data_IF_494564028974
#
_entry.id   IF_494564028974
#
_cell.length_a   1.000
_cell.length_b   1.000
_cell.length_c   1.000
_cell.angle_alpha   90.00
_cell.angle_beta   90.00
_cell.angle_gamma   90.00
#
_symmetry.space_group_name_H-M   'P 1'
#
loop_
_entity.id
_entity.type
_entity.pdbx_description
1 polymer ?
#
# COMPACT_ATOMS: atom_id res chain seq x y z
N UNK A 1 4.50 -25.09 0.67
CA UNK A 1 4.26 -24.30 2.07
C UNK A 1 3.31 -23.25 1.20
N UNK A 2 2.58 -22.78 2.31
CA UNK A 2 1.90 -21.59 1.87
C UNK A 2 2.65 -20.65 2.04
N UNK A 3 2.63 -19.09 1.61
CA UNK A 3 3.00 -17.99 1.67
C UNK A 3 2.73 -17.45 3.14
N UNK A 4 3.97 -16.68 3.58
CA UNK A 4 4.11 -15.71 4.83
C UNK A 4 3.01 -14.37 4.85
N UNK A 5 2.59 -13.74 6.05
CA UNK A 5 2.29 -12.57 6.07
C UNK A 5 3.19 -11.43 5.43
N UNK A 6 4.51 -12.02 5.84
CA UNK A 6 5.37 -10.79 5.55
C UNK A 6 5.75 -10.86 4.33
N UNK A 7 6.58 -12.52 3.81
CA UNK A 7 5.99 -12.87 2.38
C UNK A 7 5.57 -11.98 1.56
N UNK A 8 4.19 -12.07 1.65
CA UNK A 8 3.13 -11.53 0.78
C UNK A 8 3.47 -9.34 0.81
N UNK A 9 3.89 -9.41 1.85
CA UNK A 9 4.11 -7.42 2.34
C UNK A 9 5.32 -7.24 1.42
N UNK A 10 6.28 -8.26 1.16
CA UNK A 10 6.91 -7.86 0.98
C UNK A 10 6.85 -7.83 -1.17
N UNK A 11 6.24 -8.58 -1.45
CA UNK A 11 5.82 -8.82 -2.57
C UNK A 11 4.91 -7.90 -3.45
N UNK A 12 3.87 -7.36 -2.52
CA UNK A 12 3.30 -5.97 -2.47
C UNK A 12 4.08 -4.54 -2.49
N UNK A 13 4.91 -4.53 -2.10
CA UNK A 13 6.17 -3.85 -2.34
C UNK A 13 6.80 -3.64 -3.51
N UNK A 14 7.50 -5.02 -3.51
CA UNK A 14 7.70 -5.37 -5.38
C UNK A 14 6.72 -5.07 -6.27
N UNK A 15 5.98 -5.10 -6.59
CA UNK A 15 5.16 -4.95 -7.40
C UNK A 15 4.71 -3.21 -8.01
N UNK A 16 5.05 -2.34 -7.25
CA UNK A 16 5.06 -0.98 -6.77
C UNK A 16 5.89 -0.16 -7.72
N UNK A 17 5.11 0.61 -9.25
CA UNK A 17 5.75 1.11 -10.24
C UNK A 17 6.03 -0.55 -11.09
N UNK A 18 6.02 -1.48 -11.03
CA UNK A 18 6.75 -2.18 -11.92
C UNK A 18 5.02 -2.68 -12.98
N UNK A 19 5.66 -3.23 -14.40
CA UNK A 19 4.77 -3.58 -15.36
C UNK A 19 4.58 -5.08 -15.12
N UNK A 20 3.20 -5.73 -15.23
CA UNK A 20 2.73 -7.40 -14.89
C UNK A 20 2.15 -7.19 -15.89
N UNK A 21 2.87 -7.78 -17.11
CA UNK A 21 2.05 -8.85 -17.77
C UNK A 21 2.29 -10.45 -18.03
N UNK A 22 0.99 -11.06 -17.36
CA UNK A 22 0.85 -12.28 -17.45
C UNK A 22 0.60 -13.09 -18.07
N UNK A 23 -0.34 -13.03 -19.18
CA UNK A 23 -0.44 -13.78 -19.90
C UNK A 23 0.07 -13.17 -21.40
N UNK A 24 0.97 -11.95 -21.68
CA UNK A 24 1.32 -11.46 -22.91
C UNK A 24 0.05 -10.99 -24.00
N UNK A 25 -0.88 -10.85 -23.22
CA UNK A 25 -1.83 -10.33 -24.42
C UNK A 25 -2.47 -8.89 -23.63
N UNK A 26 -2.62 -7.80 -24.29
CA UNK A 26 -3.56 -6.39 -23.95
C UNK A 26 -2.58 -6.10 -23.30
N UNK A 27 -1.46 -5.74 -22.96
CA UNK A 27 -0.37 -5.07 -22.22
C UNK A 27 -0.70 -5.42 -20.55
N UNK A 28 -0.04 -4.17 -19.90
CA UNK A 28 -0.25 -4.18 -18.33
C UNK A 28 -1.80 -3.99 -17.81
N UNK A 29 -2.46 -4.75 -17.81
CA UNK A 29 -4.04 -5.36 -17.35
C UNK A 29 -4.07 -5.45 -16.42
N UNK A 30 -5.22 -4.39 -15.34
CA UNK A 30 -5.82 -4.77 -13.93
C UNK A 30 -5.91 -6.19 -13.65
N UNK A 31 -5.74 -7.11 -14.36
CA UNK A 31 -5.78 -8.43 -13.76
C UNK A 31 -4.95 -9.07 -14.53
N UNK A 32 -3.48 -8.99 -15.13
CA UNK A 32 -2.33 -9.43 -14.58
C UNK A 32 -1.78 -9.23 -13.43
N UNK A 33 -1.69 -8.16 -12.80
CA UNK A 33 -1.55 -8.24 -11.72
C UNK A 33 -2.16 -9.15 -10.75
N UNK A 34 -3.22 -9.08 -10.03
CA UNK A 34 -4.04 -9.98 -9.26
C UNK A 34 -3.89 -11.43 -9.96
N UNK A 35 -3.76 -11.95 -11.51
CA UNK A 35 -3.24 -13.11 -11.47
C UNK A 35 -2.12 -13.50 -11.08
N UNK A 36 -0.86 -13.19 -11.47
CA UNK A 36 0.60 -12.59 -11.22
C UNK A 36 0.42 -12.94 -9.34
N UNK A 37 -0.31 -12.21 -9.07
CA UNK A 37 -0.09 -12.13 -7.31
C UNK A 37 -1.05 -13.59 -6.83
N UNK A 38 -1.91 -13.90 -7.23
CA UNK A 38 -2.74 -15.11 -6.77
C UNK A 38 -1.73 -16.16 -7.23
N UNK A 39 -1.39 -16.38 -8.20
CA UNK A 39 -0.42 -17.18 -9.18
C UNK A 39 0.54 -17.48 -7.88
N UNK A 40 1.71 -16.34 -7.55
CA UNK A 40 2.65 -16.79 -6.47
C UNK A 40 2.44 -17.16 -5.23
N UNK A 41 1.17 -17.10 -5.02
CA UNK A 41 0.84 -17.25 -3.26
C UNK A 41 0.16 -18.29 -3.33
N UNK A 42 -0.42 -19.11 -4.22
CA UNK A 42 -1.31 -19.88 -3.94
C UNK A 42 -0.78 -21.11 -5.55
N UNK A 43 -0.48 -21.25 -6.30
CA UNK A 43 0.09 -21.49 -7.27
C UNK A 43 -1.38 -21.95 -8.55
N UNK A 44 -2.27 -21.28 -8.17
CA UNK A 44 -3.62 -20.94 -8.60
C UNK A 44 -3.73 -20.11 -9.73
N UNK A 45 -3.66 -20.24 -11.25
CA UNK A 45 -3.46 -19.06 -12.20
C UNK A 45 -5.31 -19.45 -12.20
N UNK A 46 -6.14 -18.20 -11.86
CA UNK A 46 -6.92 -17.25 -12.06
C UNK A 46 -7.22 -17.35 -13.72
N UNK A 47 -8.47 -17.59 -13.98
CA UNK A 47 -9.25 -17.59 -15.40
C UNK A 47 -10.56 -16.32 -15.39
N UNK A 48 -10.78 -15.69 -16.22
CA UNK A 48 -11.67 -14.61 -17.16
C UNK A 48 -11.58 -13.51 -16.71
N UNK A 49 -12.56 -12.52 -16.82
CA UNK A 49 -12.20 -10.75 -16.75
C UNK A 49 -11.96 -11.00 -14.97
N UNK A 50 -11.72 -9.45 -14.63
CA UNK A 50 -11.66 -8.84 -13.32
C UNK A 50 -13.00 -9.40 -12.58
N UNK A 51 -14.34 -8.89 -13.55
CA UNK A 51 -15.45 -9.52 -12.56
C UNK A 51 -15.65 -11.05 -12.51
N UNK A 52 -14.94 -11.80 -13.26
CA UNK A 52 -15.21 -13.40 -12.92
C UNK A 52 -14.32 -14.30 -11.91
N UNK A 53 -13.34 -13.02 -11.22
CA UNK A 53 -12.37 -13.76 -10.29
C UNK A 53 -12.87 -14.70 -9.20
N UNK A 54 -14.27 -13.69 -8.94
CA UNK A 54 -14.97 -14.60 -7.40
C UNK A 54 -15.81 -16.00 -7.83
N UNK A 55 -15.56 -16.28 -9.48
CA UNK A 55 -16.40 -17.98 -9.72
C UNK A 55 -15.11 -18.63 -9.90
N UNK A 56 -13.77 -18.39 -9.68
CA UNK A 56 -12.50 -18.95 -9.60
C UNK A 56 -12.54 -20.26 -8.38
N UNK A 57 -12.26 -21.15 -8.92
CA UNK A 57 -11.29 -22.12 -7.69
C UNK A 57 -10.48 -22.08 -7.19
N UNK A 58 -10.53 -21.54 -6.23
CA UNK A 58 -9.78 -21.30 -4.77
C UNK A 58 -8.90 -22.79 -4.00
N UNK A 59 -9.60 -23.98 -3.91
CA UNK A 59 -9.11 -24.82 -3.30
C UNK A 59 -8.77 -25.15 -2.21
N UNK A 60 -9.69 -24.53 -1.14
CA UNK A 60 -9.35 -24.40 0.14
C UNK A 60 -8.25 -23.42 0.15
N UNK A 61 -7.45 -22.67 0.13
CA UNK A 61 -6.30 -22.09 -0.38
C UNK A 61 -6.78 -20.20 -0.44
N UNK A 62 -8.02 -19.73 -0.67
CA UNK A 62 -8.46 -18.38 -1.01
C UNK A 62 -9.76 -18.50 -0.33
N UNK A 63 -10.73 -17.61 0.16
CA UNK A 63 -11.89 -17.22 0.54
C UNK A 63 -12.16 -16.43 0.39
N UNK A 64 -13.19 -16.23 -0.70
CA UNK A 64 -14.10 -14.84 -1.19
C UNK A 64 -15.30 -14.56 -0.34
N UNK A 65 -14.93 -13.58 -0.23
CA UNK A 65 -16.72 -12.67 0.65
C UNK A 65 -16.92 -11.58 -0.31
N UNK A 66 -18.24 -11.59 0.38
CA UNK A 66 -19.12 -10.32 -0.50
C UNK A 66 -18.69 -9.15 0.36
N UNK A 67 -18.49 -8.17 -0.33
CA UNK A 67 -18.79 -6.82 0.67
C UNK A 67 -19.47 -6.28 0.80
N UNK A 68 -19.75 -5.90 2.56
CA UNK A 68 -21.10 -5.70 2.95
C UNK A 68 -20.23 -3.97 3.80
N UNK A 69 -21.39 -3.36 4.26
CA UNK A 69 -21.15 -2.39 5.05
C UNK A 69 -19.95 -2.10 6.16
N UNK A 70 -20.09 -3.48 6.72
CA UNK A 70 -19.66 -4.07 8.32
C UNK A 70 -18.37 -4.80 7.97
N UNK A 71 -18.04 -5.30 6.39
CA UNK A 71 -16.93 -6.02 6.05
C UNK A 71 -15.84 -5.25 6.15
N UNK A 72 -14.81 -5.56 6.41
CA UNK A 72 -13.13 -4.94 6.91
C UNK A 72 -12.27 -5.91 6.19
N UNK A 73 -12.07 -5.43 5.02
CA UNK A 73 -11.34 -5.87 4.34
C UNK A 73 -9.60 -5.76 4.63
N UNK A 74 -8.62 -6.89 4.55
CA UNK A 74 -7.47 -6.82 4.72
C UNK A 74 -6.61 -6.70 4.14
N UNK A 75 -5.50 -6.68 4.26
CA UNK A 75 -4.04 -6.18 3.07
C UNK A 75 -3.85 -7.65 2.41
N UNK A 76 -3.25 -7.72 1.13
CA UNK A 76 -3.43 -8.94 0.33
C UNK A 76 -4.57 -9.61 -0.10
N UNK A 77 -5.73 -8.71 0.09
CA UNK A 77 -7.02 -9.05 -0.18
C UNK A 77 -7.11 -8.50 -1.62
N UNK A 78 -8.00 -9.66 -2.47
CA UNK A 78 -7.93 -9.08 -3.99
C UNK A 78 -9.06 -8.08 -4.10
N UNK A 79 -9.17 -6.92 -4.33
CA UNK A 79 -10.57 -6.40 -4.28
C UNK A 79 -10.96 -6.66 -5.75
N UNK A 80 -12.27 -6.96 -5.95
CA UNK A 80 -12.98 -7.30 -7.47
C UNK A 80 -14.29 -5.79 -7.53
N UNK A 81 -14.12 -4.83 -8.32
CA UNK A 81 -14.93 -4.07 -9.12
C UNK A 81 -15.86 -4.80 -9.55
N UNK A 82 -17.28 -4.92 -9.17
CA UNK A 82 -18.60 -5.22 -9.72
C UNK A 82 -19.42 -4.06 -9.53
N UNK A 83 -19.26 -3.18 -9.36
CA UNK A 83 -20.46 -2.38 -8.75
C UNK A 83 -20.58 -1.22 -9.43
N UNK A 84 -21.81 -0.12 -9.52
CA UNK A 84 -21.60 1.10 -10.84
C UNK A 84 -20.90 1.41 -11.95
N UNK A 85 -19.99 1.96 -11.49
CA UNK A 85 -19.19 1.95 -13.13
C UNK A 85 -18.45 0.55 -13.60
N UNK A 86 -18.18 -0.33 -12.98
CA UNK A 86 -17.79 -1.32 -12.51
C UNK A 86 -18.75 -2.49 -13.18
N UNK A 87 -20.13 -2.07 -13.24
CA UNK A 87 -21.13 -3.44 -13.06
C UNK A 87 -21.06 -2.99 -15.13
N UNK A 88 -19.80 -3.76 -15.42
CA UNK A 88 -20.13 -3.58 -16.82
C UNK A 88 -19.24 -5.05 -17.98
N UNK A 89 -18.79 -5.60 -18.60
CA UNK A 89 -18.34 -6.22 -19.31
C UNK A 89 -16.88 -7.09 -18.84
N UNK A 90 -15.91 -6.02 -18.45
CA UNK A 90 -14.84 -6.59 -17.14
C UNK A 90 -14.46 -6.50 -15.79
N UNK A 91 -15.40 -5.48 -15.10
CA UNK A 91 -15.17 -5.64 -14.26
C UNK A 91 -13.53 -4.42 -13.70
N UNK A 92 -13.58 -4.30 -12.56
CA UNK A 92 -11.60 -4.20 -12.08
C UNK A 92 -11.25 -4.84 -11.36
N UNK A 93 -10.21 -4.58 -10.83
CA UNK A 93 -9.38 -5.45 -10.03
C UNK A 93 -8.46 -4.95 -9.50
N UNK A 94 -7.92 -4.86 -7.92
CA UNK A 94 -6.62 -4.39 -7.25
C UNK A 94 -6.43 -5.57 -6.55
N UNK A 95 -5.25 -5.21 -5.52
CA UNK A 95 -5.11 -5.59 -4.35
C UNK A 95 -4.66 -4.51 -3.30
N UNK A 96 -5.27 -5.05 -1.96
CA UNK A 96 -5.18 -4.24 -0.82
C UNK A 96 -3.88 -3.96 -0.24
N UNK A 97 -3.94 -3.15 -0.43
CA UNK A 97 -2.53 -2.91 -0.27
C UNK A 97 -1.76 -2.13 1.37
N UNK A 98 -2.70 -1.60 1.55
CA UNK A 98 -2.95 -0.65 2.88
C UNK A 98 -4.49 -1.43 3.74
N UNK A 99 -5.06 -1.43 4.44
CA UNK A 99 -6.48 -2.11 5.45
C UNK A 99 -7.38 -1.14 5.13
N UNK A 100 -6.50 0.09 5.49
CA UNK A 100 -7.57 1.05 5.69
C UNK A 100 -8.29 1.43 6.65
N UNK A 101 -9.80 1.17 6.61
CA UNK A 101 -10.84 1.52 7.59
C UNK A 101 -12.01 0.99 6.95
N UNK A 102 -13.75 0.92 7.37
CA UNK A 102 -14.45 0.82 6.83
C UNK A 102 -14.94 1.85 5.83
N UNK A 103 -13.90 3.25 5.89
CA UNK A 103 -14.41 4.16 5.12
C UNK A 103 -13.49 3.52 3.72
N UNK A 104 -13.03 2.71 3.52
CA UNK A 104 -11.69 2.70 2.35
C UNK A 104 -10.76 2.24 2.56
N UNK A 105 -9.61 1.62 1.66
CA UNK A 105 -8.53 1.44 1.40
C UNK A 105 -7.76 1.92 0.60
N UNK A 106 -6.00 1.71 0.51
CA UNK A 106 -5.25 1.73 -0.53
C UNK A 106 -5.05 0.22 -1.17
N UNK A 107 -5.59 0.89 -2.41
CA UNK A 107 -5.10 -0.49 -3.81
C UNK A 107 -4.31 -0.05 -4.50
N UNK A 108 -3.56 -0.97 -4.64
CA UNK A 108 -2.09 -1.61 -5.90
C UNK A 108 -2.73 -1.99 -7.18
N UNK A 109 -2.61 -1.38 -8.05
CA UNK A 109 -3.47 -2.11 -8.90
C UNK A 109 -3.13 -1.06 -10.46
N UNK A 110 -2.96 -1.91 -11.79
CA UNK A 110 -2.22 -1.52 -12.80
C UNK A 110 -3.87 -1.37 -13.81
N UNK A 111 -3.28 -0.51 -15.02
CA UNK A 111 -4.80 0.08 -15.75
C UNK A 111 -6.10 0.41 -15.31
N UNK A 112 -5.89 1.64 -14.45
CA UNK A 112 -6.71 2.31 -13.73
C UNK A 112 -6.78 3.53 -14.84
N UNK A 113 -5.88 3.86 -15.76
CA UNK A 113 -6.20 5.10 -16.53
C UNK A 113 -6.32 4.88 -17.87
N UNK A 114 -6.82 3.37 -17.96
CA UNK A 114 -7.20 2.88 -19.48
C UNK A 114 -6.08 2.48 -20.56
N UNK A 115 -4.67 3.17 -20.19
CA UNK A 115 -4.17 2.55 -21.01
C UNK A 115 -2.89 1.31 -21.10
N UNK A 116 -3.06 0.78 -20.32
CA UNK A 116 -2.36 -0.70 -20.54
C UNK A 116 -0.39 -0.57 -20.29
N UNK A 117 -0.49 0.79 -20.26
CA UNK A 117 1.28 0.85 -20.74
C UNK A 117 1.64 1.47 -19.01
N UNK A 118 0.98 1.79 -18.10
CA UNK A 118 1.72 2.18 -16.77
C UNK A 118 2.14 1.31 -16.15
N UNK A 119 2.88 1.24 -14.76
CA UNK A 119 2.94 0.33 -13.82
C UNK A 119 1.96 0.17 -12.89
N UNK A 120 1.73 -0.89 -11.81
CA UNK A 120 1.06 -1.13 -10.48
C UNK A 120 1.55 0.34 -9.76
N UNK A 121 0.08 1.02 -9.30
CA UNK A 121 0.22 2.26 -8.76
C UNK A 121 -0.50 1.92 -7.38
N UNK A 122 -0.58 3.13 -6.51
CA UNK A 122 -0.96 3.11 -5.22
C UNK A 122 -1.84 4.09 -5.54
N UNK A 123 -3.31 3.77 -4.85
CA UNK A 123 -4.50 4.66 -5.21
C UNK A 123 -5.47 4.54 -3.60
N UNK A 124 -6.07 5.15 -3.21
CA UNK A 124 -6.98 4.93 -2.35
C UNK A 124 -8.41 5.20 -2.83
N UNK A 125 -9.07 4.02 -2.61
CA UNK A 125 -10.25 3.86 -3.16
C UNK A 125 -11.44 3.38 -1.91
N UNK A 126 -12.72 4.16 -2.25
CA UNK A 126 -13.70 4.10 -1.04
C UNK A 126 -14.23 2.76 -0.56
N UNK A 127 -13.76 1.78 -1.49
CA UNK A 127 -14.46 0.53 -1.85
C UNK A 127 -15.78 0.32 -1.53
N UNK A 128 -16.36 1.78 -2.37
CA UNK A 128 -18.14 1.52 -3.32
C UNK A 128 -18.09 0.79 -4.32
N UNK A 129 -17.21 0.37 -5.05
CA UNK A 129 -17.19 0.32 -6.17
C UNK A 129 -17.18 -1.42 -6.17
N UNK A 130 -16.30 -2.05 -5.27
CA UNK A 130 -16.00 -3.43 -4.57
C UNK A 130 -17.03 -4.25 -4.39
N UNK A 131 -17.36 -5.08 -5.22
CA UNK A 131 -18.37 -6.53 -4.79
C UNK A 131 -17.79 -7.13 -4.20
N UNK A 132 -17.08 -7.64 -3.84
CA UNK A 132 -15.67 -9.20 -3.50
C UNK A 132 -15.11 -8.98 -2.99
N UNK A 133 -14.52 -9.49 -2.38
CA UNK A 133 -12.75 -9.50 -1.93
C UNK A 133 -12.39 -11.34 -1.94
N UNK A 134 -11.31 -11.06 -2.26
CA UNK A 134 -10.77 -12.65 -1.83
C UNK A 134 -9.07 -12.49 -1.48
N UNK A 135 -9.68 -13.48 -0.08
CA UNK A 135 -8.98 -13.28 0.96
C UNK A 135 -8.11 -14.71 0.68
N UNK A 136 -7.00 -14.74 0.20
CA UNK A 136 -5.53 -16.07 0.20
C UNK A 136 -5.10 -16.17 1.52
N UNK A 137 -5.51 -17.35 2.12
CA UNK A 137 -4.70 -18.02 3.20
C UNK A 137 -2.59 -17.77 3.20
N UNK A 138 -2.80 -16.87 4.02
CA UNK A 138 -1.16 -16.97 4.43
C UNK A 138 -0.85 -17.17 6.00
N UNK A 139 0.32 -18.27 5.78
CA UNK A 139 1.04 -18.77 6.70
C UNK A 139 1.29 -17.72 7.93
N UNK A 140 0.81 -17.85 9.19
CA UNK A 140 1.22 -16.83 10.17
C UNK A 140 0.32 -15.62 10.57
N UNK A 141 0.06 -15.48 11.41
CA UNK A 141 -0.73 -14.10 11.79
C UNK A 141 -0.20 -12.59 11.23
N UNK A 142 -0.74 -11.87 11.06
CA UNK A 142 0.11 -10.87 10.83
C UNK A 142 0.18 -10.19 11.88
N UNK A 143 1.58 -10.20 12.11
CA UNK A 143 1.74 -9.52 13.75
C UNK A 143 1.22 -8.49 13.94
N UNK A 144 -0.01 -8.16 14.14
CA UNK A 144 -0.55 -6.97 15.21
C UNK A 144 0.78 -6.50 16.13
N UNK A 145 1.53 -5.32 16.18
CA UNK A 145 2.35 -5.25 17.13
C UNK A 145 2.10 -4.85 18.42
N UNK A 146 1.77 -6.35 19.19
CA UNK A 146 1.51 -5.58 20.81
C UNK A 146 2.91 -4.85 21.50
N UNK A 147 2.53 -4.42 22.57
CA UNK A 147 2.82 -3.60 23.17
C UNK A 147 4.60 -3.90 23.17
N UNK A 148 5.27 -2.93 23.24
CA UNK A 148 6.78 -2.79 23.95
C UNK A 148 7.24 -3.85 24.55
N UNK A 149 8.40 -4.94 24.07
CA UNK A 149 9.01 -5.67 25.21
C UNK A 149 10.20 -4.81 25.68
N UNK A 150 10.04 -4.01 27.15
CA UNK A 150 10.87 -3.97 27.97
C UNK A 150 11.65 -4.95 27.69
N UNK A 151 13.26 -4.35 26.47
CA UNK A 151 14.45 -5.39 26.77
C UNK A 151 15.54 -4.32 27.65
N UNK A 152 15.59 -4.29 28.94
CA UNK A 152 16.69 -3.53 29.34
C UNK A 152 18.19 -3.68 28.72
N UNK A 153 18.28 -3.08 27.78
CA UNK A 153 19.96 -3.08 27.39
C UNK A 153 20.46 -1.59 27.62
N UNK A 154 21.95 -1.80 28.10
CA UNK A 154 22.93 -1.28 28.40
C UNK A 154 23.34 -0.36 26.58
N UNK A 155 23.72 1.01 27.12
CA UNK A 155 24.31 1.79 26.31
C UNK A 155 25.24 0.93 24.85
N UNK A 156 24.13 1.32 24.02
CA UNK A 156 25.05 1.54 22.54
C UNK A 156 24.20 2.81 21.97
N UNK A 157 25.15 3.68 21.39
CA UNK A 157 24.88 5.05 20.44
C UNK A 157 24.04 4.07 19.51
N UNK A 158 22.88 3.99 18.86
CA UNK A 158 22.11 4.02 17.69
C UNK A 158 20.90 4.72 16.95
N UNK A 159 20.76 4.64 15.78
CA UNK A 159 20.15 5.82 15.43
C UNK A 159 18.37 5.60 15.87
N UNK A 160 17.70 6.58 16.04
CA UNK A 160 16.22 6.22 16.40
C UNK A 160 15.73 5.47 15.99
N UNK A 161 15.40 4.05 16.90
CA UNK A 161 14.27 3.17 16.04
C UNK A 161 13.10 4.05 15.83
N UNK A 162 12.59 3.56 14.67
CA UNK A 162 11.08 3.86 14.51
C UNK A 162 10.34 2.70 15.33
N UNK A 163 9.19 3.61 15.89
CA UNK A 163 8.00 2.90 16.71
C UNK A 163 7.04 3.43 16.00
N UNK A 164 5.54 2.76 16.03
CA UNK A 164 4.70 3.15 15.79
C UNK A 164 4.51 4.27 17.18
N UNK A 165 3.33 4.93 16.70
CA UNK A 165 2.74 5.91 17.12
C UNK A 165 3.94 7.42 17.81
N UNK A 166 4.95 7.09 17.57
CA UNK A 166 6.00 8.09 17.36
C UNK A 166 6.13 9.44 16.38
N UNK A 167 6.87 10.10 16.80
CA UNK A 167 7.16 11.09 15.83
C UNK A 167 8.33 10.11 14.74
N UNK A 168 8.28 10.46 13.42
CA UNK A 168 9.16 9.29 13.10
C UNK A 168 10.81 10.60 12.76
N UNK A 169 12.19 9.44 13.05
CA UNK A 169 13.11 10.40 13.16
C UNK A 169 13.53 11.12 12.07
N UNK A 170 14.24 12.40 12.11
CA UNK A 170 14.90 13.44 11.46
C UNK A 170 15.50 12.69 9.97
N UNK A 171 16.43 11.77 10.24
CA UNK A 171 16.91 10.97 9.03
C UNK A 171 16.84 9.75 8.74
N UNK A 172 16.57 9.31 7.55
CA UNK A 172 16.37 8.37 7.44
C UNK A 172 17.15 8.22 5.47
N UNK A 173 17.61 6.99 5.59
CA UNK A 173 18.38 6.72 4.34
C UNK A 173 17.41 6.72 3.27
N UNK A 174 17.37 7.23 1.35
CA UNK A 174 16.67 6.77 0.68
C UNK A 174 16.75 5.57 0.53
N UNK A 175 15.18 4.87 0.24
CA UNK A 175 14.80 3.84 -0.19
C UNK A 175 13.85 4.32 -1.27
N UNK A 176 13.88 3.03 -2.14
CA UNK A 176 12.81 2.85 -3.02
C UNK A 176 11.69 1.87 -2.55
N UNK A 177 11.25 1.41 -1.48
CA UNK A 177 10.01 1.02 -0.85
C UNK A 177 9.96 1.86 0.66
N UNK A 178 8.84 2.30 0.95
CA UNK A 178 8.45 3.08 2.32
C UNK A 178 9.20 2.14 3.55
N UNK A 179 9.93 3.18 4.42
CA UNK A 179 10.16 2.44 5.70
C UNK A 179 8.79 2.77 6.47
N UNK A 180 8.10 3.40 6.97
CA UNK A 180 6.69 3.50 7.49
C UNK A 180 5.37 4.25 6.67
N UNK A 181 4.50 3.92 7.22
CA UNK A 181 3.08 4.80 6.70
C UNK A 181 2.51 5.51 8.17
N UNK A 182 2.58 6.94 7.64
CA UNK A 182 1.99 7.50 8.84
C UNK A 182 0.81 8.78 8.69
N UNK A 183 0.09 8.68 9.80
CA UNK A 183 -0.67 9.98 9.60
C UNK A 183 -0.29 11.58 9.93
N UNK A 184 -0.67 12.18 9.37
CA UNK A 184 -1.03 13.48 9.76
C UNK A 184 -1.47 13.94 11.14
N UNK A 185 -0.89 14.55 12.08
CA UNK A 185 -1.47 14.86 12.93
C UNK A 185 -2.68 15.72 13.32
N UNK A 186 -3.11 15.98 14.45
CA UNK A 186 -4.79 16.69 14.18
C UNK A 186 -4.33 18.34 13.82
N UNK A 187 -3.32 18.69 14.09
CA UNK A 187 -3.02 20.26 13.16
C UNK A 187 -3.02 20.01 11.75
N UNK A 188 -3.04 18.99 11.21
CA UNK A 188 -2.91 19.02 9.41
C UNK A 188 -1.52 18.97 9.09
N UNK A 189 -1.19 19.27 7.76
CA UNK A 189 0.52 19.62 7.17
C UNK A 189 0.56 20.28 5.95
N UNK A 190 1.28 20.98 5.66
CA UNK A 190 2.08 21.48 4.19
C UNK A 190 2.96 21.07 3.67
N UNK A 191 2.66 20.44 2.54
CA UNK A 191 3.91 20.05 1.83
C UNK A 191 4.87 21.09 1.61
N UNK A 192 5.80 20.65 1.36
CA UNK A 192 7.38 21.20 1.06
C UNK A 192 8.11 21.03 -0.58
N UNK A 193 8.58 21.68 -1.58
CA UNK A 193 9.19 21.25 -2.51
C UNK A 193 10.91 21.55 -1.90
N UNK A 194 11.82 20.03 -2.20
CA UNK A 194 13.36 19.96 -1.95
C UNK A 194 13.93 21.21 -3.09
N UNK A 195 14.68 21.65 -3.16
CA UNK A 195 15.94 22.41 -3.79
C UNK A 195 17.05 22.90 -3.40
N UNK A 196 18.37 22.21 -4.23
CA UNK A 196 19.53 23.06 -3.82
C UNK A 196 20.30 21.41 -4.22
N UNK A 197 21.74 21.60 -4.22
CA UNK A 197 22.39 20.51 -4.46
C UNK A 197 22.60 19.37 -3.11
N UNK A 198 23.02 18.17 -3.24
CA UNK A 198 23.15 17.44 -2.13
C UNK A 198 23.68 17.74 -0.84
N UNK A 199 23.48 17.58 0.17
CA UNK A 199 24.10 18.48 1.85
C UNK A 199 23.69 19.43 1.63
N UNK A 200 22.83 20.55 0.59
CA UNK A 200 22.41 21.88 1.19
C UNK A 200 21.14 22.09 0.58
N UNK A 201 20.51 21.51 0.71
CA UNK A 201 19.12 21.20 0.66
C UNK A 201 17.78 22.05 1.07
N UNK A 202 17.58 22.98 0.52
CA UNK A 202 16.46 23.74 1.36
C UNK A 202 15.31 23.62 0.61
N UNK A 203 14.15 23.38 1.98
CA UNK A 203 12.86 22.99 1.80
C UNK A 203 12.00 24.61 1.76
N UNK A 204 10.89 24.72 0.23
CA UNK A 204 9.63 25.50 0.29
C UNK A 204 8.92 24.98 0.32
N UNK A 205 7.60 25.36 1.24
CA UNK A 205 6.36 25.25 1.71
C UNK A 205 5.67 25.38 0.33
N UNK A 206 4.87 24.50 -0.40
CA UNK A 206 4.05 24.50 -1.00
C UNK A 206 2.52 24.81 -0.52
N UNK A 207 1.39 24.81 -1.51
CA UNK A 207 0.42 25.24 -1.53
C UNK A 207 -1.01 24.25 -0.82
N UNK A 208 0.40 23.12 -1.05
CA UNK A 208 -1.31 21.75 -0.78
C UNK A 208 -0.38 21.34 0.58
N UNK A 209 -2.03 20.99 1.02
CA UNK A 209 -1.86 20.94 2.62
C UNK A 209 -2.41 19.48 2.77
N UNK A 210 -2.00 18.76 3.95
CA UNK A 210 -2.68 17.40 4.10
C UNK A 210 -4.18 17.98 5.60
N UNK A 211 -4.94 17.08 5.88
CA UNK A 211 -5.58 17.51 6.86
C UNK A 211 -5.07 16.07 7.84
N UNK A 212 -5.87 16.31 8.97
CA UNK A 212 -5.64 16.02 10.11
C UNK A 212 -6.10 14.29 10.17
N UNK A 213 -5.32 13.14 10.13
CA UNK A 213 -5.52 11.86 9.81
C UNK A 213 -5.16 11.43 8.47
N UNK A 214 -5.25 12.27 7.49
CA UNK A 214 -4.61 11.70 6.06
C UNK A 214 -3.23 10.66 6.14
N UNK A 215 -3.14 9.98 5.62
CA UNK A 215 -2.46 8.62 5.16
C UNK A 215 -1.09 9.14 4.45
N UNK A 216 -0.01 8.82 4.93
CA UNK A 216 1.37 9.00 3.83
C UNK A 216 2.37 8.00 3.89
N UNK A 217 3.42 7.40 3.33
CA UNK A 217 4.55 6.97 3.06
C UNK A 217 5.67 7.34 2.81
N UNK A 218 6.48 7.35 3.90
CA UNK A 218 7.50 7.55 4.08
C UNK A 218 8.51 7.07 3.53
N UNK A 219 9.52 7.37 2.51
CA UNK A 219 11.13 6.67 1.96
C UNK A 219 12.28 7.46 2.27
N UNK A 220 12.07 8.27 2.56
CA UNK A 220 13.31 8.89 2.84
C UNK A 220 13.09 10.11 4.09
N UNK A 221 14.09 10.60 4.69
CA UNK A 221 14.12 11.99 5.78
C UNK A 221 15.15 12.67 5.70
N UNK A 222 15.08 13.86 5.78
CA UNK A 222 16.00 14.49 5.57
C UNK A 222 16.03 15.68 6.65
N UNK A 223 16.72 15.67 7.65
CA UNK A 223 16.91 16.92 8.55
C UNK A 223 15.02 17.23 8.99
N UNK A 224 14.61 16.10 9.32
CA UNK A 224 12.95 16.40 9.75
C UNK A 224 12.06 16.49 8.85
N UNK A 225 12.54 16.44 7.07
CA UNK A 225 11.65 16.63 6.31
C UNK A 225 11.77 15.20 5.78
N UNK A 226 10.28 14.70 6.13
CA UNK A 226 10.05 13.56 5.28
C UNK A 226 9.30 13.04 3.53
N UNK A 227 10.58 12.50 2.93
CA UNK A 227 10.23 12.17 1.29
C UNK A 227 8.84 11.24 1.42
N UNK A 228 7.66 11.57 0.86
CA UNK A 228 6.27 10.86 0.37
C UNK A 228 6.58 11.17 -1.41
N UNK A 229 5.70 10.00 -1.84
CA UNK A 229 5.06 10.38 -3.04
C UNK A 229 3.86 10.63 -2.97
N UNK A 230 3.80 11.50 -4.24
CA UNK A 230 2.18 11.93 -4.58
C UNK A 230 2.02 12.13 -6.47
N UNK A 231 1.17 11.56 -6.90
CA UNK A 231 1.21 12.03 -8.76
C UNK A 231 2.49 12.07 -9.44
N UNK A 232 3.27 10.98 -9.58
CA UNK A 232 4.53 10.63 -10.03
C UNK A 232 5.63 12.01 -9.18
N UNK A 233 5.49 12.67 -7.93
CA UNK A 233 6.86 13.31 -7.87
C UNK A 233 7.21 13.28 -6.23
N UNK A 234 8.18 13.55 -6.04
CA UNK A 234 9.02 13.82 -4.36
C UNK A 234 8.00 15.35 -4.04
N UNK A 235 6.95 14.90 -2.63
CA UNK A 235 6.27 15.71 -1.86
C UNK A 235 7.31 15.47 -0.10
N UNK A 236 7.83 16.39 0.41
CA UNK A 236 7.76 16.79 1.88
C UNK A 236 7.37 17.42 2.71
N UNK A 237 7.16 15.62 4.25
CA UNK A 237 6.34 16.95 5.10
C UNK A 237 7.16 17.02 6.04
N UNK A 238 6.96 17.45 7.02
CA UNK A 238 7.70 18.04 8.16
C UNK A 238 7.03 16.99 8.98
N UNK A 239 8.56 15.68 9.81
CA UNK A 239 7.98 14.79 10.64
C UNK A 239 7.48 14.94 11.90
N UNK A 240 7.55 16.21 12.92
CA UNK A 240 6.63 15.96 13.68
C UNK A 240 5.42 16.07 13.57
N UNK A 241 4.69 16.49 12.09
CA UNK A 241 3.30 16.10 11.81
C UNK A 241 3.09 15.19 11.52
N UNK A 242 3.99 14.51 11.78
CA UNK A 242 3.59 12.78 11.17
C UNK A 242 3.56 11.93 12.70
N UNK A 243 2.79 10.99 12.93
CA UNK A 243 2.67 9.61 13.62
C UNK A 243 2.62 8.68 12.79
N UNK A 244 3.84 7.48 13.44
CA UNK A 244 3.71 6.48 12.44
C UNK A 244 2.95 5.60 13.28
N UNK A 245 2.41 4.65 12.20
CA UNK A 245 1.03 3.63 12.19
C UNK A 245 1.42 2.59 11.80
N UNK A 246 2.41 2.20 10.92
CA UNK A 246 3.05 1.03 10.32
C UNK A 246 4.64 1.08 10.09
N UNK A 247 5.13 0.40 10.55
CA UNK A 247 6.39 0.19 9.95
C UNK A 247 7.12 -0.93 9.13
N UNK A 248 7.25 -1.37 7.97
CA UNK A 248 7.79 -1.80 6.70
C UNK A 248 9.11 -2.28 6.83
N UNK A 249 10.34 -1.40 7.32
CA UNK A 249 11.66 -2.15 7.60
C UNK A 249 12.25 -1.20 8.80
#
# INVERSE_FOLDING_TARGET
MAKTYNQMRERLNWYVGRKIDFDGYYGMQCMDLAVDFVYWATGIRMWGDAKDAPNNAFNGKATVYRNTPDFQQEVGDVAVFTRGRFDNRYGHIGIVYDKGNLNGCTILEQNWDGMANTGAALRWDDCSGIGYFIRINFDGTCIKQTAAVTVNQTSVNSAPLLKVGSIPPKNLKWSTGAYYMATIDDLGATSARRTGPAGKYKFHLNNYSYGAGEQVYVFESIDGWCRIYWNNHNEWIWHERLRVREIYK
#
